data_IF_492362673133
#
_entry.id   IF_492362673133
#
_cell.length_a   1.000
_cell.length_b   1.000
_cell.length_c   1.000
_cell.angle_alpha   90.00
_cell.angle_beta   90.00
_cell.angle_gamma   90.00
#
_symmetry.space_group_name_H-M   'P 1'
#
loop_
_entity.id
_entity.type
_entity.pdbx_description
1 polymer ?
#
# COMPACT_ATOMS: atom_id res chain seq x y z
N UNK A 1 9.15 1.18 22.34
CA UNK A 1 9.43 1.83 20.59
C UNK A 1 8.32 1.58 19.96
N UNK A 2 7.58 0.30 20.00
CA UNK A 2 6.49 0.32 18.91
C UNK A 2 4.96 0.19 19.78
N UNK A 3 4.78 0.99 21.01
CA UNK A 3 3.80 0.99 21.71
C UNK A 3 2.96 2.36 21.61
N UNK A 4 1.42 1.99 21.19
CA UNK A 4 0.92 3.22 20.54
C UNK A 4 -0.35 3.47 21.55
N UNK A 5 -1.14 4.45 22.08
CA UNK A 5 -1.67 4.84 23.20
C UNK A 5 -2.71 5.58 22.64
N UNK A 6 -4.21 4.99 22.84
CA UNK A 6 -5.58 5.42 22.56
C UNK A 6 -5.96 6.93 23.26
N UNK A 7 -6.17 7.74 22.82
CA UNK A 7 -6.10 8.74 23.51
C UNK A 7 -7.33 9.30 24.62
N UNK A 8 -8.14 8.27 24.79
CA UNK A 8 -9.55 7.97 25.69
C UNK A 8 -8.44 7.62 27.44
N UNK A 9 -9.63 8.23 28.12
CA UNK A 9 -9.33 8.20 29.43
C UNK A 9 -9.54 6.79 30.22
N UNK A 10 -9.25 6.44 30.80
CA UNK A 10 -9.16 4.75 31.33
C UNK A 10 -10.10 4.62 32.18
N UNK A 11 -10.53 5.59 32.55
CA UNK A 11 -12.05 5.55 33.33
C UNK A 11 -13.51 5.12 32.63
N UNK A 12 -13.32 5.62 31.58
CA UNK A 12 -14.46 4.75 30.24
C UNK A 12 -14.55 3.26 30.23
N UNK A 13 -15.59 3.25 30.38
CA UNK A 13 -16.01 1.32 30.23
C UNK A 13 -16.78 1.27 28.61
N UNK A 14 -15.80 1.96 27.85
CA UNK A 14 -16.48 1.90 26.10
C UNK A 14 -16.00 1.02 25.58
N UNK A 15 -16.71 0.06 25.26
CA UNK A 15 -16.10 -1.24 24.75
C UNK A 15 -15.95 -1.26 23.62
N UNK A 16 -15.97 -0.61 22.44
CA UNK A 16 -15.63 -0.27 20.82
C UNK A 16 -14.67 -0.03 20.53
N UNK A 17 -13.70 0.73 20.95
CA UNK A 17 -12.14 0.88 20.96
C UNK A 17 -11.47 0.30 21.50
N UNK A 18 -11.90 -0.79 22.58
CA UNK A 18 -11.10 -1.47 23.30
C UNK A 18 -11.34 -3.13 22.33
N UNK A 19 -12.55 -3.27 21.75
CA UNK A 19 -11.94 -4.74 20.93
C UNK A 19 -11.20 -4.57 19.75
N UNK A 20 -11.00 -5.88 19.47
CA UNK A 20 -10.68 -6.32 18.31
C UNK A 20 -11.21 -6.03 17.26
N UNK A 21 -10.52 -5.10 16.05
CA UNK A 21 -11.41 -4.68 15.01
C UNK A 21 -10.65 -5.47 13.80
N UNK A 22 -11.45 -6.07 12.56
CA UNK A 22 -10.67 -6.89 11.18
C UNK A 22 -9.49 -6.08 10.74
N UNK A 23 -9.62 -4.72 10.98
CA UNK A 23 -8.68 -3.71 10.36
C UNK A 23 -7.44 -3.73 10.76
N UNK A 24 -7.21 -4.18 12.39
CA UNK A 24 -5.99 -4.11 13.28
C UNK A 24 -5.40 -5.81 11.86
N UNK A 25 -5.47 -6.38 11.60
CA UNK A 25 -4.88 -7.81 10.85
C UNK A 25 -3.52 -7.28 10.27
N UNK A 26 -2.86 -8.25 10.31
CA UNK A 26 -0.99 -7.12 10.12
C UNK A 26 -0.49 -6.07 10.63
N UNK A 27 -1.23 -5.12 11.03
CA UNK A 27 -0.80 -3.79 11.09
C UNK A 27 -0.39 -4.02 12.90
N UNK A 28 -1.00 -4.63 13.68
CA UNK A 28 -1.30 -4.37 15.46
C UNK A 28 -1.35 -5.99 15.41
N UNK A 29 -0.22 -6.18 16.69
CA UNK A 29 -0.48 -7.54 17.51
C UNK A 29 -1.52 -7.85 18.51
N UNK A 30 -2.39 -8.86 17.65
CA UNK A 30 -3.75 -9.10 18.81
C UNK A 30 -3.58 -9.26 19.91
N UNK A 31 -2.79 -10.02 20.46
CA UNK A 31 -2.16 -10.54 22.11
C UNK A 31 -1.76 -9.56 23.06
N UNK A 32 -0.98 -8.91 22.15
CA UNK A 32 -0.02 -7.80 23.07
C UNK A 32 0.02 -6.78 23.67
N UNK A 33 -1.11 -6.67 24.32
CA UNK A 33 -2.12 -5.51 25.48
C UNK A 33 -2.08 -5.94 26.28
N UNK A 34 -1.68 -4.94 27.37
CA UNK A 34 -2.04 -5.37 28.89
C UNK A 34 -3.61 -5.49 29.00
N UNK A 35 -3.48 -6.37 30.24
CA UNK A 35 -4.64 -6.46 31.61
C UNK A 35 -5.38 -5.39 32.05
N UNK A 36 -6.64 -5.33 32.36
CA UNK A 36 -6.93 -4.54 32.80
C UNK A 36 -7.81 -3.44 32.22
N UNK A 37 -7.51 -1.87 32.92
CA UNK A 37 -8.28 -1.03 32.20
C UNK A 37 -8.05 0.08 31.00
N UNK A 38 -6.45 -0.73 30.78
CA UNK A 38 -5.50 -0.54 29.44
C UNK A 38 -5.76 -1.59 28.63
N UNK A 39 -6.78 -2.35 28.52
CA UNK A 39 -6.52 -3.46 27.93
C UNK A 39 -7.36 -2.72 26.07
N UNK A 40 -6.58 -3.46 25.58
CA UNK A 40 -7.43 -2.82 23.94
C UNK A 40 -6.91 -1.17 23.77
N UNK A 41 -6.47 -0.48 24.35
CA UNK A 41 -6.33 0.91 24.41
C UNK A 41 -4.80 0.89 24.24
N UNK A 42 -3.84 0.18 24.71
CA UNK A 42 -2.61 0.06 24.44
C UNK A 42 -2.01 -0.91 23.55
N UNK A 43 -1.93 -0.34 22.26
CA UNK A 43 -1.55 -1.51 20.95
C UNK A 43 0.02 -1.54 20.70
N UNK A 44 0.28 -2.51 20.28
CA UNK A 44 1.90 -2.57 19.78
C UNK A 44 1.77 -3.24 18.14
N UNK A 45 2.62 -2.28 17.57
CA UNK A 45 2.37 -2.62 16.11
C UNK A 45 3.21 -4.08 16.09
N UNK A 46 2.77 -4.55 14.90
CA UNK A 46 3.06 -5.74 14.07
C UNK A 46 5.11 -5.58 13.56
N UNK A 47 5.50 -6.93 13.59
CA UNK A 47 6.52 -6.86 13.18
C UNK A 47 7.03 -6.30 12.22
N UNK A 48 6.60 -6.07 10.89
CA UNK A 48 6.44 -5.94 9.90
C UNK A 48 5.61 -4.82 9.06
N UNK A 49 4.89 -3.82 10.38
CA UNK A 49 4.27 -2.64 10.06
C UNK A 49 5.38 -1.63 10.25
N UNK A 50 4.79 -0.76 9.48
CA UNK A 50 5.57 0.40 9.10
C UNK A 50 4.62 1.81 9.10
N UNK A 51 4.88 3.03 9.63
CA UNK A 51 4.46 4.15 9.47
C UNK A 51 4.97 5.11 8.86
N UNK A 52 4.20 5.62 7.86
CA UNK A 52 4.12 6.54 6.97
C UNK A 52 5.03 8.25 7.31
N UNK A 53 6.22 8.32 6.99
CA UNK A 53 6.46 9.42 7.12
C UNK A 53 5.98 10.68 6.24
N UNK A 54 5.29 10.47 5.63
CA UNK A 54 4.81 11.43 4.31
C UNK A 54 4.98 12.31 3.05
N UNK A 55 4.68 12.25 2.08
CA UNK A 55 5.25 13.13 1.01
C UNK A 55 4.36 14.11 0.60
N UNK A 56 5.24 15.18 -0.20
CA UNK A 56 4.75 16.31 -1.07
C UNK A 56 2.98 15.58 -1.99
N UNK A 57 2.71 16.29 -1.83
CA UNK A 57 1.22 15.61 -2.72
C UNK A 57 0.89 16.41 -4.37
N UNK A 58 1.45 17.64 -4.28
CA UNK A 58 1.91 18.89 -5.28
C UNK A 58 2.27 17.43 -6.82
N UNK A 59 3.32 17.52 -6.71
CA UNK A 59 4.05 16.61 -8.02
C UNK A 59 3.04 15.79 -8.43
N UNK A 60 2.23 14.83 -8.04
CA UNK A 60 1.26 13.78 -8.02
C UNK A 60 -0.40 14.55 -8.77
N UNK A 61 -0.93 15.60 -7.89
CA UNK A 61 -1.61 16.18 -8.36
C UNK A 61 -1.00 17.12 -10.10
N UNK A 62 0.34 17.73 -10.46
CA UNK A 62 0.67 17.82 -11.30
C UNK A 62 0.40 16.99 -12.74
N UNK A 63 0.97 15.82 -12.02
CA UNK A 63 0.78 14.42 -13.20
C UNK A 63 -0.28 14.35 -13.14
N UNK A 64 -1.50 13.78 -12.53
CA UNK A 64 -2.38 13.86 -13.40
C UNK A 64 -3.46 14.63 -14.15
N UNK A 65 -2.94 16.09 -13.90
CA UNK A 65 -3.47 17.14 -14.95
C UNK A 65 -2.76 16.76 -16.68
N UNK A 66 -1.54 16.67 -16.34
CA UNK A 66 -1.31 16.05 -17.30
C UNK A 66 -1.65 14.85 -18.27
N UNK A 67 -2.25 13.79 -17.27
CA UNK A 67 -2.76 13.15 -17.64
C UNK A 67 -4.41 12.95 -17.92
N UNK A 68 -4.61 14.34 -18.19
CA UNK A 68 -6.20 14.69 -18.88
C UNK A 68 -7.12 14.30 -17.70
N UNK A 69 -6.70 14.71 -15.99
CA UNK A 69 -7.89 14.87 -14.93
C UNK A 69 -8.05 16.50 -15.37
N UNK A 70 -9.52 16.62 -15.26
CA UNK A 70 -9.65 17.62 -15.34
C UNK A 70 -10.15 18.55 -14.14
N UNK A 71 -9.60 19.43 -13.87
CA UNK A 71 -9.25 20.76 -12.33
C UNK A 71 -10.75 20.86 -11.86
N UNK A 72 -10.99 20.81 -10.94
CA UNK A 72 -12.45 21.14 -10.13
C UNK A 72 -13.36 22.16 -11.06
N UNK A 73 -12.49 23.51 -10.88
CA UNK A 73 -12.46 24.64 -11.79
C UNK A 73 -13.30 24.61 -12.67
N UNK A 74 -12.82 23.70 -13.57
CA UNK A 74 -13.39 23.25 -15.14
C UNK A 74 -14.65 22.52 -14.92
N UNK A 75 -14.61 22.00 -13.93
CA UNK A 75 -15.44 20.82 -14.37
C UNK A 75 -17.40 21.28 -14.40
N UNK A 76 -17.98 20.56 -15.33
CA UNK A 76 -18.96 21.17 -15.46
C UNK A 76 -20.06 19.95 -14.97
N UNK A 77 -20.72 19.79 -14.40
CA UNK A 77 -21.08 18.15 -14.01
C UNK A 77 -22.47 18.01 -15.00
N UNK A 78 -22.70 19.01 -15.80
CA UNK A 78 -24.33 18.55 -16.60
C UNK A 78 -23.00 17.89 -17.97
N UNK A 79 -21.67 18.25 -18.48
CA UNK A 79 -21.21 18.17 -19.33
C UNK A 79 -20.54 15.92 -19.08
N UNK A 80 -20.34 15.99 -17.74
CA UNK A 80 -19.70 14.29 -17.25
C UNK A 80 -20.44 14.26 -16.27
N UNK A 81 -21.23 13.44 -16.19
CA UNK A 81 -22.39 13.20 -15.07
C UNK A 81 -21.50 11.71 -14.11
N UNK A 82 -21.25 11.53 -14.91
CA UNK A 82 -20.34 9.71 -14.81
C UNK A 82 -18.91 10.43 -14.15
N UNK A 83 -18.11 11.36 -14.53
CA UNK A 83 -17.08 11.14 -14.12
C UNK A 83 -16.58 11.00 -13.03
N UNK A 84 -15.35 10.30 -12.63
CA UNK A 84 -15.10 9.71 -11.29
C UNK A 84 -14.06 10.96 -10.37
N UNK A 85 -14.34 11.34 -9.37
CA UNK A 85 -14.10 12.54 -8.66
C UNK A 85 -12.27 11.49 -8.22
N UNK A 86 -11.88 13.26 -7.98
CA UNK A 86 -9.93 12.51 -7.70
C UNK A 86 -9.98 13.21 -6.45
N UNK A 87 -10.03 12.43 -5.51
CA UNK A 87 -9.38 13.15 -4.00
C UNK A 87 -7.99 13.09 -3.44
N UNK A 88 -7.23 14.22 -3.10
CA UNK A 88 -5.56 13.59 -2.43
C UNK A 88 -5.93 14.31 -1.28
N UNK A 89 -5.27 13.83 -0.18
CA UNK A 89 -5.72 14.00 1.34
C UNK A 89 -6.78 14.49 1.62
N UNK A 90 -7.92 14.12 0.91
CA UNK A 90 -9.67 14.46 1.22
C UNK A 90 -9.92 15.74 0.42
N UNK A 91 -9.06 16.12 -0.11
CA UNK A 91 -9.44 17.31 -0.68
C UNK A 91 -9.79 17.44 -2.51
N UNK A 92 -11.09 17.40 -2.60
CA UNK A 92 -11.52 17.48 -4.61
C UNK A 92 -10.68 18.10 -5.26
N UNK A 93 -10.11 17.32 -6.01
CA UNK A 93 -8.66 18.43 -6.51
C UNK A 93 -9.57 18.22 -7.97
N UNK A 94 -10.25 17.49 -8.78
CA UNK A 94 -10.65 17.06 -9.68
C UNK A 94 -11.54 16.50 -10.33
N UNK A 95 -11.71 16.24 -11.60
CA UNK A 95 -12.41 14.60 -12.11
C UNK A 95 -11.51 14.16 -13.62
N UNK A 96 -11.97 13.31 -13.75
CA UNK A 96 -11.31 11.77 -14.75
C UNK A 96 -12.15 11.54 -15.16
N UNK A 97 -12.56 11.05 -16.83
CA UNK A 97 -13.35 10.07 -17.53
C UNK A 97 -13.23 9.01 -17.99
N UNK A 98 -11.77 8.62 -17.61
CA UNK A 98 -11.30 6.91 -17.64
C UNK A 98 -10.34 6.77 -16.23
N UNK A 99 -11.23 6.52 -15.21
CA UNK A 99 -10.65 6.29 -13.87
C UNK A 99 -9.80 4.95 -14.12
N UNK A 100 -9.98 4.18 -14.87
CA UNK A 100 -9.65 2.85 -15.27
C UNK A 100 -8.13 2.73 -15.51
N UNK A 101 -7.90 4.04 -16.35
CA UNK A 101 -6.68 4.10 -17.45
C UNK A 101 -5.18 5.11 -16.11
N UNK A 102 -6.17 5.87 -15.37
CA UNK A 102 -5.32 7.07 -14.98
C UNK A 102 -5.00 5.98 -13.45
N UNK A 103 -5.72 5.26 -13.12
CA UNK A 103 -5.19 4.10 -11.65
C UNK A 103 -4.17 2.92 -11.79
N UNK A 104 -4.49 2.51 -13.36
CA UNK A 104 -3.44 2.10 -13.92
C UNK A 104 -1.76 2.76 -13.66
N UNK A 105 -2.41 3.93 -14.72
CA UNK A 105 -0.95 4.86 -15.01
C UNK A 105 -0.40 4.90 -13.58
N UNK A 106 -1.15 5.57 -12.57
CA UNK A 106 -0.24 6.17 -11.04
C UNK A 106 -0.08 4.95 -10.29
N UNK A 107 -0.40 4.10 -10.57
CA UNK A 107 0.24 2.57 -9.69
C UNK A 107 1.46 1.59 -10.34
N UNK A 108 1.35 2.11 -11.61
CA UNK A 108 2.88 1.56 -12.22
C UNK A 108 3.72 2.99 -11.41
N UNK A 109 3.40 4.28 -11.66
CA UNK A 109 4.62 5.14 -11.23
C UNK A 109 4.90 4.50 -9.95
N UNK A 110 3.79 4.12 -8.91
CA UNK A 110 4.02 3.75 -7.54
C UNK A 110 5.13 2.67 -7.54
N UNK A 111 4.99 1.81 -8.57
CA UNK A 111 5.69 0.35 -8.55
C UNK A 111 7.26 0.80 -9.24
N UNK A 112 6.97 1.61 -10.18
CA UNK A 112 8.56 2.29 -11.02
C UNK A 112 9.39 3.56 -9.93
N UNK A 113 9.21 3.52 -8.50
CA UNK A 113 9.61 4.23 -7.54
C UNK A 113 9.45 5.77 -7.82
N UNK A 114 8.98 5.98 -8.97
CA UNK A 114 8.32 7.54 -9.53
C UNK A 114 7.64 8.50 -8.52
N UNK A 115 6.74 7.76 -7.96
CA UNK A 115 6.35 8.38 -6.68
C UNK A 115 6.84 7.72 -5.41
N UNK A 116 6.69 8.03 -4.09
CA UNK A 116 7.27 7.09 -2.74
C UNK A 116 6.11 6.09 -3.09
N UNK A 117 6.63 5.31 -2.32
CA UNK A 117 6.16 3.86 -1.96
C UNK A 117 5.24 3.77 -0.68
N UNK A 118 5.05 4.81 -0.40
CA UNK A 118 4.16 5.05 0.96
C UNK A 118 2.81 5.68 0.69
N UNK A 119 2.93 5.82 -0.94
CA UNK A 119 1.26 6.62 -1.49
C UNK A 119 0.98 5.66 -1.49
N UNK A 120 -0.99 5.65 -0.68
CA UNK A 120 -2.23 4.68 -0.26
C UNK A 120 -3.24 5.24 -2.13
N UNK A 121 -3.45 4.16 -3.23
CA UNK A 121 -4.30 4.43 -4.28
C UNK A 121 -5.40 3.83 -4.11
N UNK A 122 -6.69 4.15 -3.79
CA UNK A 122 -7.85 4.06 -3.56
C UNK A 122 -9.09 3.76 -4.54
N UNK A 123 -9.49 3.02 -5.40
CA UNK A 123 -10.05 2.66 -6.50
C UNK A 123 -11.73 2.80 -6.03
N UNK A 124 -12.97 3.53 -5.39
CA UNK A 124 -14.34 3.24 -5.06
C UNK A 124 -15.11 3.19 -6.46
N UNK A 125 -15.15 1.72 -6.87
CA UNK A 125 -15.76 2.04 -8.04
C UNK A 125 -17.16 2.27 -8.00
N UNK A 126 -18.03 2.26 -6.78
CA UNK A 126 -19.60 2.52 -6.56
C UNK A 126 -19.87 3.79 -6.07
N UNK A 127 -19.06 4.63 -5.61
CA UNK A 127 -19.07 5.89 -5.11
C UNK A 127 -18.34 6.67 -6.31
N UNK A 128 -17.54 6.25 -7.21
CA UNK A 128 -17.31 6.92 -7.97
C UNK A 128 -15.78 7.56 -7.87
N UNK A 129 -15.28 7.34 -6.83
CA UNK A 129 -14.14 8.09 -6.53
C UNK A 129 -12.66 7.43 -6.63
N UNK A 130 -11.90 8.05 -6.60
CA UNK A 130 -10.12 7.62 -6.38
C UNK A 130 -9.77 8.74 -5.41
N UNK A 131 -9.22 8.39 -4.65
CA UNK A 131 -8.51 8.54 -3.32
C UNK A 131 -7.61 8.14 -3.21
N UNK A 132 -6.74 9.08 -3.14
CA UNK A 132 -4.83 9.08 -2.95
C UNK A 132 -4.42 9.85 -1.38
N UNK A 133 -3.57 9.06 -1.02
CA UNK A 133 -3.23 9.90 0.21
C UNK A 133 -2.17 9.29 0.20
N UNK A 134 -1.09 10.88 0.57
CA UNK A 134 0.54 10.91 1.06
C UNK A 134 0.85 11.71 2.44
N UNK A 135 0.13 11.89 3.16
CA UNK A 135 0.03 11.92 4.72
C UNK A 135 1.07 10.94 5.64
N UNK A 136 1.52 11.72 6.27
CA UNK A 136 1.97 10.86 7.78
C UNK A 136 1.08 9.88 8.51
N UNK A 137 1.86 9.48 9.22
CA UNK A 137 1.19 8.66 10.37
C UNK A 137 -0.30 7.19 9.77
N UNK A 138 0.13 6.93 8.64
CA UNK A 138 -0.71 5.74 7.90
C UNK A 138 0.11 4.74 8.72
N UNK A 139 -0.69 3.61 9.29
CA UNK A 139 0.24 2.23 9.11
C UNK A 139 -0.40 1.47 7.95
N UNK A 140 0.84 0.88 7.40
CA UNK A 140 1.17 0.05 6.29
C UNK A 140 1.85 -1.46 6.66
N UNK A 141 1.24 -2.34 5.22
CA UNK A 141 2.32 -3.68 6.11
C UNK A 141 2.42 -3.94 4.50
N UNK A 142 3.51 -4.79 4.20
CA UNK A 142 4.65 -5.32 3.05
C UNK A 142 3.81 -5.88 2.49
N UNK A 143 3.45 -6.18 1.18
CA UNK A 143 2.69 -7.56 1.05
C UNK A 143 3.86 -7.55 -0.97
N UNK A 144 3.44 -9.20 -0.93
CA UNK A 144 3.97 -9.56 -2.16
C UNK A 144 3.10 -9.23 -3.31
N UNK A 145 3.41 -8.63 -4.15
CA UNK A 145 3.05 -8.13 -5.65
C UNK A 145 2.58 -9.56 -6.64
N UNK A 146 0.76 -9.96 -7.15
CA UNK A 146 0.52 -10.55 -8.05
C UNK A 146 0.19 -10.26 -9.51
N UNK A 147 1.38 -10.45 -10.14
CA UNK A 147 1.41 -10.03 -11.68
C UNK A 147 -0.28 -10.28 -12.35
N UNK A 148 -1.20 -8.96 -12.30
CA UNK A 148 -2.47 -9.06 -12.84
C UNK A 148 -2.52 -8.73 -14.62
N UNK A 149 -1.33 -7.97 -15.13
CA UNK A 149 -1.44 -7.56 -16.29
C UNK A 149 -1.98 -8.74 -17.53
N UNK A 150 -3.08 -8.87 -18.17
CA UNK A 150 -3.45 -9.71 -19.22
C UNK A 150 -3.08 -9.64 -20.45
N UNK A 151 -1.77 -9.00 -20.40
CA UNK A 151 -0.52 -9.01 -21.69
C UNK A 151 0.74 -9.76 -20.93
N UNK A 152 0.88 -9.84 -20.00
CA UNK A 152 1.92 -10.39 -19.13
C UNK A 152 1.96 -12.11 -19.18
N UNK A 153 3.59 -12.44 -19.64
CA UNK A 153 3.85 -13.88 -19.65
C UNK A 153 3.33 -14.21 -18.30
N UNK A 154 3.82 -13.38 -16.89
CA UNK A 154 3.83 -13.76 -15.77
C UNK A 154 2.33 -13.87 -15.51
N UNK A 155 0.95 -13.20 -15.70
CA UNK A 155 0.00 -13.40 -15.33
C UNK A 155 -0.34 -14.14 -14.33
N UNK A 156 -1.28 -14.18 -13.45
CA UNK A 156 -1.65 -14.94 -11.90
C UNK A 156 -0.58 -15.31 -11.29
N UNK A 157 1.00 -15.26 -11.30
CA UNK A 157 1.80 -15.37 -10.52
C UNK A 157 2.30 -14.68 -9.78
N UNK A 158 3.67 -14.78 -8.71
CA UNK A 158 3.85 -13.51 -7.91
C UNK A 158 4.80 -12.97 -8.87
N UNK A 159 5.21 -11.41 -8.67
CA UNK A 159 6.54 -10.78 -9.10
C UNK A 159 7.37 -11.59 -9.00
N UNK A 160 7.81 -11.81 -7.42
CA UNK A 160 8.87 -12.59 -6.85
C UNK A 160 9.50 -13.54 -7.20
N UNK A 161 10.38 -13.72 -8.07
CA UNK A 161 11.01 -14.82 -8.69
C UNK A 161 12.22 -15.33 -8.28
N UNK A 162 12.96 -16.71 -8.39
CA UNK A 162 14.00 -17.31 -8.10
C UNK A 162 15.32 -16.04 -8.39
N UNK A 163 15.48 -15.35 -9.27
CA UNK A 163 16.69 -14.52 -9.48
C UNK A 163 16.55 -13.28 -8.03
N UNK A 164 15.49 -12.74 -8.04
CA UNK A 164 15.54 -12.15 -6.98
C UNK A 164 15.94 -12.70 -5.30
N UNK A 165 15.51 -13.84 -4.90
CA UNK A 165 16.35 -14.88 -4.15
C UNK A 165 17.31 -15.22 -3.94
N UNK A 166 17.97 -15.52 -5.07
CA UNK A 166 19.24 -15.47 -5.22
C UNK A 166 20.18 -14.21 -4.69
N UNK A 167 19.90 -12.72 -5.63
CA UNK A 167 20.19 -11.86 -5.40
C UNK A 167 20.15 -11.42 -3.85
N UNK A 168 19.31 -12.03 -3.01
CA UNK A 168 19.22 -11.37 -1.29
C UNK A 168 20.19 -12.89 -0.88
N UNK A 169 20.23 -14.06 -1.43
CA UNK A 169 20.89 -14.76 -0.82
C UNK A 169 22.44 -14.36 -1.28
N UNK A 170 23.19 -13.74 -1.89
CA UNK A 170 24.28 -13.38 -2.44
C UNK A 170 24.67 -12.40 -1.55
N UNK A 171 24.00 -11.06 -0.91
CA UNK A 171 23.58 -10.16 -0.21
C UNK A 171 24.11 -10.68 1.12
N UNK A 172 23.90 -11.80 1.54
CA UNK A 172 24.34 -12.46 2.71
C UNK A 172 25.80 -12.75 2.77
N UNK A 173 26.53 -13.02 1.45
CA UNK A 173 27.54 -13.58 1.65
C UNK A 173 28.56 -11.89 1.66
N UNK A 174 27.74 -11.14 1.39
CA UNK A 174 28.52 -9.76 1.60
C UNK A 174 29.36 -9.64 2.95
N UNK A 175 30.48 -9.06 3.39
CA UNK A 175 30.90 -8.80 4.96
C UNK A 175 30.10 -7.70 5.61
N UNK A 176 29.67 -8.42 6.64
CA UNK A 176 28.94 -7.74 7.33
C UNK A 176 29.31 -6.14 7.85
N UNK A 177 30.16 -6.17 7.81
CA UNK A 177 31.49 -4.58 8.48
C UNK A 177 31.26 -3.95 7.40
N UNK A 178 30.99 -4.08 6.03
CA UNK A 178 31.30 -3.35 4.66
C UNK A 178 30.03 -1.97 5.29
N UNK A 179 30.38 -0.51 5.26
CA UNK A 179 29.73 0.38 4.80
C UNK A 179 28.57 0.91 4.20
N UNK A 180 27.31 0.85 4.19
CA UNK A 180 26.09 1.28 3.03
C UNK A 180 26.32 1.88 1.85
N UNK A 181 27.61 2.61 1.52
CA UNK A 181 27.98 2.93 0.51
C UNK A 181 28.70 2.55 -0.48
N UNK A 182 29.51 1.67 0.29
CA UNK A 182 30.19 0.18 -0.22
C UNK A 182 29.59 -0.83 -0.91
N UNK A 183 28.54 -0.97 -0.10
CA UNK A 183 27.51 -2.69 -0.03
C UNK A 183 27.06 -1.74 -1.49
N UNK A 184 26.02 -0.75 -1.19
CA UNK A 184 25.70 -0.29 -2.80
C UNK A 184 26.29 0.16 -3.96
N UNK A 185 27.86 0.36 -3.78
CA UNK A 185 28.30 0.32 -4.94
C UNK A 185 29.24 -1.11 -5.48
N UNK A 186 29.24 -2.25 -4.42
CA UNK A 186 28.88 -4.03 -4.90
C UNK A 186 27.81 -4.18 -5.39
N UNK A 187 26.52 -3.21 -5.58
CA UNK A 187 25.43 -4.26 -5.79
C UNK A 187 24.37 -4.41 -4.83
N UNK A 188 24.59 -4.28 -3.61
CA UNK A 188 24.03 -4.67 -2.65
C UNK A 188 22.09 -4.32 -3.01
N UNK A 189 21.45 -5.55 -2.73
CA UNK A 189 19.87 -5.52 -3.87
C UNK A 189 19.11 -5.34 -2.44
N UNK A 190 19.20 -5.85 -1.20
CA UNK A 190 18.40 -5.44 0.29
C UNK A 190 16.58 -5.74 -0.27
N UNK A 191 16.31 -5.28 0.94
CA UNK A 191 14.46 -5.13 1.01
C UNK A 191 14.15 -3.83 0.20
N UNK A 192 15.24 -3.18 0.11
CA UNK A 192 15.18 -1.97 -0.69
C UNK A 192 14.78 -2.33 -2.40
N UNK A 193 15.54 -3.48 -2.56
CA UNK A 193 15.67 -3.40 -4.08
C UNK A 193 14.18 -4.56 -4.46
N UNK A 194 13.61 -4.88 -3.47
CA UNK A 194 12.39 -5.54 -3.96
C UNK A 194 11.31 -4.66 -3.72
N UNK A 195 11.80 -3.57 -3.59
CA UNK A 195 10.19 -2.31 -3.08
C UNK A 195 10.65 -1.87 -4.60
N UNK A 196 11.79 -1.44 -4.94
CA UNK A 196 12.28 -1.08 -6.13
C UNK A 196 11.74 -1.68 -7.42
N UNK A 197 11.72 -3.05 -7.60
CA UNK A 197 11.97 -3.79 -8.38
C UNK A 197 10.10 -3.68 -8.27
N UNK A 198 9.30 -3.36 -7.69
CA UNK A 198 7.53 -3.67 -7.35
C UNK A 198 7.35 -5.24 -6.93
N UNK A 199 8.20 -5.49 -6.41
CA UNK A 199 8.05 -7.03 -5.80
C UNK A 199 7.09 -7.01 -4.55
N UNK A 200 7.55 -6.29 -3.90
CA UNK A 200 6.99 -5.88 -2.19
C UNK A 200 6.31 -4.20 -2.58
N UNK A 201 5.14 -4.21 -2.08
CA UNK A 201 3.31 -3.33 -2.03
C UNK A 201 3.21 -3.55 -0.44
N UNK A 202 3.59 -2.21 -0.03
CA UNK A 202 3.11 -1.44 1.26
C UNK A 202 1.16 -1.27 1.05
N UNK A 203 0.92 -1.73 1.57
CA UNK A 203 -0.79 -1.76 1.82
C UNK A 203 -0.98 -1.20 3.31
N UNK A 204 -2.02 0.05 3.18
CA UNK A 204 -2.41 0.01 4.20
C UNK A 204 -4.00 0.24 4.55
N UNK A 205 -4.77 0.44 5.94
CA UNK A 205 -5.72 -0.12 6.35
C UNK A 205 -7.11 0.04 5.23
N UNK A 206 -6.99 1.16 4.31
CA UNK A 206 -8.36 1.64 3.04
C UNK A 206 -7.85 1.02 2.37
N UNK A 207 -6.64 0.43 1.84
CA UNK A 207 -6.01 0.43 0.44
C UNK A 207 -6.52 -1.18 0.84
N UNK A 208 -6.43 -2.01 2.23
CA UNK A 208 -6.97 -3.12 2.51
C UNK A 208 -8.53 -3.44 1.65
N UNK A 209 -9.31 -2.35 1.92
CA UNK A 209 -10.82 -2.53 1.39
C UNK A 209 -10.95 -2.78 -0.05
N UNK A 210 -10.12 -2.76 -0.88
CA UNK A 210 -9.94 -2.51 -2.13
C UNK A 210 -9.58 -3.61 -3.09
N UNK A 211 -8.09 -4.22 -2.29
CA UNK A 211 -6.79 -5.65 -2.87
C UNK A 211 -7.66 -7.04 -2.46
N UNK A 212 -7.46 -7.84 -2.83
CA UNK A 212 -7.42 -9.12 -2.29
C UNK A 212 -5.96 -10.05 -2.54
N UNK A 213 -6.14 -10.40 -1.33
CA UNK A 213 -4.99 -11.23 -0.70
C UNK A 213 -5.26 -12.50 -0.75
N UNK A 214 -3.89 -13.43 -1.10
CA UNK A 214 -4.20 -14.46 -0.67
C UNK A 214 -3.04 -14.98 0.12
N UNK A 215 -3.51 -16.22 0.87
CA UNK A 215 -3.23 -16.36 2.23
C UNK A 215 -1.75 -17.52 2.26
N UNK A 216 -1.43 -18.42 0.63
CA UNK A 216 -0.51 -19.32 0.61
C UNK A 216 -0.38 -19.07 -0.48
N UNK A 217 1.19 -19.14 -1.35
CA UNK A 217 1.73 -19.46 -2.60
C UNK A 217 0.42 -20.84 -3.41
N UNK A 218 0.21 -21.71 -2.32
CA UNK A 218 -0.46 -23.02 -2.96
C UNK A 218 -1.80 -22.68 -2.80
N UNK A 219 -2.06 -21.84 -2.39
CA UNK A 219 -3.80 -21.35 -2.72
C UNK A 219 -3.88 -20.59 -4.14
N UNK A 220 -2.53 -19.79 -4.46
CA UNK A 220 -2.89 -19.44 -5.94
C UNK A 220 -2.68 -20.16 -6.93
N UNK A 221 -1.48 -21.18 -6.31
CA UNK A 221 -1.72 -22.51 -7.67
C UNK A 221 -2.82 -23.25 -7.86
N UNK A 222 -3.46 -23.61 -6.67
CA UNK A 222 -4.67 -24.26 -7.27
C UNK A 222 -5.79 -23.16 -7.55
N UNK A 223 -5.83 -22.09 -7.50
CA UNK A 223 -6.57 -20.99 -8.06
C UNK A 223 -6.59 -21.30 -9.90
N UNK A 224 -5.00 -21.20 -9.92
CA UNK A 224 -4.76 -21.04 -11.14
C UNK A 224 -5.11 -22.25 -12.62
N UNK A 225 -4.73 -23.55 -11.25
CA UNK A 225 -4.80 -25.29 -12.12
C UNK A 225 -6.75 -24.99 -12.34
N UNK A 226 -7.76 -24.46 -11.30
CA UNK A 226 -9.31 -24.33 -11.40
C UNK A 226 -9.28 -23.78 -12.29
N UNK A 227 -8.89 -22.87 -12.87
CA UNK A 227 -8.87 -21.34 -14.04
C UNK A 227 -8.52 -22.26 -15.76
N UNK A 228 -7.54 -23.03 -15.53
CA UNK A 228 -6.92 -23.89 -16.85
C UNK A 228 -7.75 -24.99 -17.17
N UNK A 229 -8.65 -25.67 -16.54
CA UNK A 229 -9.65 -26.68 -16.44
C UNK A 229 -9.00 -27.77 -16.07
#
# INVERSE_FOLDING_TARGET
LRRTNTPIGRDGKIAKPRQLHNTHWGLVCPAETPEGQACGLVKNLALMCYVTVGTPSDPIVEFMIQRNMEVLEEYEPLRAPNATKVFVNGVWVGVHRDPAHLVKTVQNLRRSHLISHEVSLIRDIRDREFKIFTDAGRVCRPLFVIENDPDSPNKGNLVLNKSHVQRLEDDQTMPVNMGIEEKDAQGYFGFQGLINEGVVEYVDAEEEETVMIVMTPEDLDISRQLQAG
#
